data_IF_814062152741
#
_entry.id   IF_814062152741
#
_cell.length_a   1.000
_cell.length_b   1.000
_cell.length_c   1.000
_cell.angle_alpha   90.00
_cell.angle_beta   90.00
_cell.angle_gamma   90.00
#
_symmetry.space_group_name_H-M   'P 1'
#
loop_
_entity.id
_entity.type
_entity.pdbx_description
1 polymer ?
#
# COMPACT_ATOMS: atom_id res chain seq x y z
N UNK A 1 -18.18 18.82 13.83
CA UNK A 1 -18.84 18.44 12.30
C UNK A 1 -17.85 17.84 11.76
N UNK A 2 -18.07 16.02 11.01
CA UNK A 2 -17.67 15.92 9.81
C UNK A 2 -18.09 16.10 8.57
N UNK A 3 -16.89 16.48 8.01
CA UNK A 3 -17.21 17.53 6.36
C UNK A 3 -16.85 16.20 5.35
N UNK A 4 -17.34 16.04 4.63
CA UNK A 4 -16.76 15.13 3.34
C UNK A 4 -14.66 15.53 3.04
N UNK A 5 -14.61 16.53 3.48
CA UNK A 5 -13.17 16.28 3.27
C UNK A 5 -12.79 15.76 4.43
N UNK A 6 -12.83 15.59 5.34
CA UNK A 6 -12.27 14.67 6.57
C UNK A 6 -12.43 13.90 6.26
N UNK A 7 -13.63 12.88 5.91
CA UNK A 7 -13.73 11.79 5.58
C UNK A 7 -12.66 11.49 4.46
N UNK A 8 -12.56 11.93 3.23
CA UNK A 8 -11.79 11.74 2.31
C UNK A 8 -10.67 11.57 2.83
N UNK A 9 -9.91 12.15 3.30
CA UNK A 9 -8.55 12.41 3.82
C UNK A 9 -8.45 10.97 4.41
N UNK A 10 -9.65 10.39 6.02
CA UNK A 10 -9.43 9.23 6.31
C UNK A 10 -9.62 8.25 5.51
N UNK A 11 -10.28 8.23 4.90
CA UNK A 11 -10.32 6.99 3.68
C UNK A 11 -8.93 6.89 3.15
N UNK A 12 -8.51 7.84 2.91
CA UNK A 12 -6.89 7.45 2.09
C UNK A 12 -5.92 6.98 3.44
N UNK A 13 -6.10 7.76 4.28
CA UNK A 13 -5.38 6.88 5.67
C UNK A 13 -5.31 5.66 5.64
N UNK A 14 -6.71 5.51 5.48
CA UNK A 14 -7.28 3.76 6.25
C UNK A 14 -6.40 3.02 5.05
N UNK A 15 -6.77 3.58 3.99
CA UNK A 15 -6.07 2.24 3.49
C UNK A 15 -4.67 1.94 3.07
N UNK A 16 -3.85 2.69 3.96
CA UNK A 16 -2.64 2.08 4.02
C UNK A 16 -2.23 0.82 5.37
N UNK A 17 -3.25 0.51 6.04
CA UNK A 17 -3.64 -0.14 7.18
C UNK A 17 -4.60 -1.46 6.80
N UNK A 18 -4.46 -2.09 7.59
CA UNK A 18 -5.08 -3.63 7.67
C UNK A 18 -6.47 -3.49 8.49
N UNK A 19 -6.12 -2.52 9.53
CA UNK A 19 -7.39 -2.65 10.30
C UNK A 19 -7.17 -1.02 11.39
N UNK A 20 -8.24 -0.54 11.66
CA UNK A 20 -8.06 0.77 12.07
C UNK A 20 -9.38 1.07 12.97
N UNK A 21 -9.36 2.04 14.09
CA UNK A 21 -9.95 2.25 15.21
C UNK A 21 -10.07 4.02 15.16
N UNK A 22 -11.24 4.02 16.12
CA UNK A 22 -11.88 5.82 16.39
C UNK A 22 -10.76 6.24 16.98
N UNK A 23 -9.72 5.41 18.20
CA UNK A 23 -8.22 6.31 18.90
C UNK A 23 -7.48 6.70 17.51
N UNK A 24 -7.36 5.81 16.72
CA UNK A 24 -6.43 6.05 15.79
C UNK A 24 -6.47 7.69 14.73
N UNK A 25 -7.75 7.68 14.54
CA UNK A 25 -8.26 9.18 14.15
C UNK A 25 -8.28 10.05 15.58
N UNK A 26 -8.13 9.82 16.36
CA UNK A 26 -8.65 11.07 17.80
C UNK A 26 -6.96 11.40 17.71
N UNK A 27 -5.99 10.03 17.77
CA UNK A 27 -4.63 11.07 17.71
C UNK A 27 -3.76 11.47 16.34
N UNK A 28 -4.43 11.00 15.64
CA UNK A 28 -4.00 11.53 13.85
C UNK A 28 -4.62 12.73 13.33
N UNK A 29 -6.04 12.63 13.47
CA UNK A 29 -6.16 14.17 12.90
C UNK A 29 -6.59 14.71 13.88
N UNK A 30 -6.49 14.63 15.62
CA UNK A 30 -6.96 15.76 16.75
C UNK A 30 -8.40 15.81 16.86
N UNK A 31 -8.78 14.98 16.60
CA UNK A 31 -10.66 14.84 16.51
C UNK A 31 -11.21 14.51 17.78
N UNK A 32 -12.05 15.09 18.25
CA UNK A 32 -12.60 14.41 19.64
C UNK A 32 -13.29 13.11 19.40
N UNK A 33 -13.08 12.11 20.85
CA UNK A 33 -13.20 10.40 20.32
C UNK A 33 -14.81 10.43 19.49
N UNK A 34 -15.60 10.91 20.40
CA UNK A 34 -17.11 11.14 19.40
C UNK A 34 -17.19 11.23 18.06
N UNK A 35 -16.42 12.06 17.68
CA UNK A 35 -16.28 12.56 15.88
C UNK A 35 -15.32 11.31 15.61
N UNK A 36 -14.47 11.03 16.14
CA UNK A 36 -13.99 10.30 15.47
C UNK A 36 -14.41 8.66 15.21
N UNK A 37 -15.75 8.05 16.11
CA UNK A 37 -16.98 7.12 16.71
C UNK A 37 -17.59 7.42 14.84
N UNK A 38 -17.92 8.57 14.83
CA UNK A 38 -19.14 9.22 13.80
C UNK A 38 -18.37 8.81 12.53
N UNK A 39 -17.14 8.95 12.63
CA UNK A 39 -16.22 9.27 11.34
C UNK A 39 -16.00 7.83 10.92
N UNK A 40 -15.38 6.44 11.58
CA UNK A 40 -15.51 5.54 11.52
C UNK A 40 -16.94 4.65 11.12
N UNK A 41 -17.93 4.82 11.79
CA UNK A 41 -19.27 4.77 11.29
C UNK A 41 -19.79 5.22 10.10
N UNK A 42 -19.17 6.00 9.54
CA UNK A 42 -19.34 6.79 8.20
C UNK A 42 -18.09 6.14 6.73
N UNK A 43 -17.19 5.72 7.55
CA UNK A 43 -16.28 4.81 6.75
C UNK A 43 -17.09 3.52 6.75
N UNK A 44 -17.71 3.01 7.88
CA UNK A 44 -18.57 1.75 7.13
C UNK A 44 -19.55 1.99 6.09
N UNK A 45 -19.91 2.99 6.56
CA UNK A 45 -21.42 2.93 5.60
C UNK A 45 -21.00 3.04 3.80
N UNK A 46 -20.02 3.72 3.63
CA UNK A 46 -19.15 3.97 2.30
C UNK A 46 -18.58 2.56 1.76
N UNK A 47 -18.22 1.33 2.97
CA UNK A 47 -17.63 0.18 2.52
C UNK A 47 -16.37 0.36 2.40
N UNK A 48 -15.25 1.54 3.38
CA UNK A 48 -14.44 1.73 3.04
C UNK A 48 -13.46 0.38 4.41
N UNK A 49 -14.25 0.50 5.77
CA UNK A 49 -14.13 -0.33 6.70
C UNK A 49 -15.33 -1.63 6.58
N UNK A 50 -14.67 -2.15 7.55
CA UNK A 50 -15.86 -3.64 7.99
C UNK A 50 -16.61 -3.20 9.03
N UNK A 51 -17.50 -3.92 9.56
CA UNK A 51 -18.27 -3.72 10.43
C UNK A 51 -17.70 -3.76 11.88
N UNK A 52 -18.53 -3.29 12.76
CA UNK A 52 -18.05 -3.24 13.83
C UNK A 52 -18.39 -4.72 14.83
N UNK A 53 -17.15 -4.90 15.66
CA UNK A 53 -16.82 -5.82 16.53
C UNK A 53 -16.39 -5.75 17.66
N UNK A 54 -17.10 -5.04 18.84
CA UNK A 54 -17.12 -4.50 20.27
C UNK A 54 -16.19 -3.63 20.24
N UNK A 55 -15.41 -3.87 21.12
CA UNK A 55 -13.89 -3.01 21.08
C UNK A 55 -13.07 -3.06 20.39
N UNK A 56 -12.53 -4.03 19.40
CA UNK A 56 -11.89 -4.46 18.35
C UNK A 56 -11.92 -3.35 16.86
N UNK A 57 -10.60 -2.93 16.77
CA UNK A 57 -10.30 -2.22 15.33
C UNK A 57 -11.27 -2.76 14.48
N UNK A 58 -11.79 -2.19 13.28
CA UNK A 58 -12.16 -2.68 12.14
C UNK A 58 -11.27 -2.89 11.25
N UNK A 59 -12.00 -3.83 10.70
CA UNK A 59 -10.54 -4.33 9.55
C UNK A 59 -11.03 -3.39 8.01
N UNK A 60 -9.84 -3.10 7.13
CA UNK A 60 -10.11 -2.27 6.24
C UNK A 60 -10.26 -3.08 5.15
N UNK A 61 -11.27 -2.69 3.94
CA UNK A 61 -12.02 -3.55 3.27
C UNK A 61 -10.92 -2.92 1.65
N UNK A 62 -10.84 -1.26 1.42
CA UNK A 62 -10.19 -0.89 0.85
C UNK A 62 -8.27 -0.88 0.50
N UNK A 63 -8.37 -1.47 0.54
CA UNK A 63 -6.52 -1.52 0.85
C UNK A 63 -5.72 -0.82 -0.63
N UNK A 64 -4.83 0.04 -0.47
CA UNK A 64 -4.24 0.78 -1.73
C UNK A 64 -3.12 -0.64 -1.92
N UNK A 65 -3.77 -0.98 -3.22
CA UNK A 65 -2.72 -2.35 -3.92
C UNK A 65 -1.47 -1.77 -4.06
N UNK A 66 -0.71 -2.10 -2.91
CA UNK A 66 1.47 -2.13 -3.32
C UNK A 66 1.38 -2.73 -4.44
N UNK A 67 1.64 -2.03 -5.37
CA UNK A 67 2.46 -2.53 -6.52
C UNK A 67 3.89 -3.08 -6.28
N UNK A 68 3.87 -4.01 -5.26
CA UNK A 68 5.26 -4.87 -5.02
C UNK A 68 5.46 -4.98 -6.26
N UNK A 69 6.41 -4.13 -6.89
CA UNK A 69 7.26 -4.85 -8.11
C UNK A 69 8.29 -6.01 -7.56
N UNK A 70 7.85 -6.84 -7.46
CA UNK A 70 8.34 -8.36 -7.47
C UNK A 70 9.62 -7.66 -8.63
N UNK A 71 10.63 -7.21 -8.56
CA UNK A 71 11.98 -7.13 -9.01
C UNK A 71 12.47 -8.71 -9.33
N UNK A 72 11.79 -9.38 -9.65
CA UNK A 72 11.79 -11.19 -9.71
C UNK A 72 13.26 -11.02 -10.75
N UNK A 73 14.49 -10.90 -9.49
CA UNK A 73 15.76 -11.38 -9.98
C UNK A 73 15.95 -12.47 -10.91
N UNK A 74 15.32 -12.22 -12.05
CA UNK A 74 15.16 -13.04 -12.65
C UNK A 74 16.82 -13.85 -13.41
N UNK A 75 17.69 -15.01 -12.56
CA UNK A 75 18.46 -14.90 -12.50
C UNK A 75 19.37 -14.73 -14.30
N UNK A 76 18.29 -15.26 -15.06
CA UNK A 76 19.06 -15.03 -16.45
C UNK A 76 19.34 -13.96 -17.11
N UNK A 77 18.62 -12.49 -16.39
CA UNK A 77 18.77 -11.62 -16.87
C UNK A 77 20.34 -11.03 -16.63
N UNK A 78 20.56 -11.41 -15.86
CA UNK A 78 21.61 -10.82 -15.33
C UNK A 78 23.10 -11.43 -16.11
N UNK A 79 22.78 -12.81 -16.07
CA UNK A 79 23.61 -14.00 -16.55
C UNK A 79 23.81 -13.62 -18.65
N UNK A 80 22.98 -13.02 -18.94
CA UNK A 80 22.35 -13.08 -20.59
C UNK A 80 22.84 -11.82 -20.57
N UNK A 81 23.39 -10.76 -19.88
CA UNK A 81 24.25 -9.65 -20.46
C UNK A 81 25.20 -9.83 -20.21
N UNK A 82 26.19 -10.56 -19.27
CA UNK A 82 26.92 -11.00 -19.22
C UNK A 82 27.37 -12.00 -20.57
N UNK A 83 27.13 -12.73 -20.27
CA UNK A 83 27.78 -13.51 -21.46
C UNK A 83 27.39 -12.71 -23.02
N UNK A 84 26.41 -12.22 -23.62
CA UNK A 84 26.57 -11.04 -24.35
C UNK A 84 27.96 -10.50 -24.36
N UNK A 85 28.32 -9.98 -23.86
CA UNK A 85 29.53 -9.38 -23.48
C UNK A 85 30.76 -9.77 -23.75
N UNK A 86 31.15 -10.70 -22.80
CA UNK A 86 32.04 -12.08 -23.06
C UNK A 86 32.27 -12.72 -24.47
N UNK A 87 31.07 -12.72 -25.17
CA UNK A 87 30.76 -13.59 -26.21
C UNK A 87 31.31 -12.98 -27.40
N UNK A 88 31.46 -11.47 -26.96
CA UNK A 88 31.17 -10.52 -28.40
C UNK A 88 32.98 -9.83 -28.62
N UNK A 89 33.22 -9.91 -27.09
CA UNK A 89 34.88 -9.96 -26.89
C UNK A 89 35.58 -10.95 -27.16
N UNK A 90 35.58 -12.25 -26.88
CA UNK A 90 36.02 -13.06 -27.73
C UNK A 90 36.12 -13.38 -29.11
N UNK A 91 35.06 -13.58 -29.94
CA UNK A 91 34.59 -13.23 -31.37
C UNK A 91 35.20 -12.45 -31.68
N UNK A 92 35.73 -10.99 -31.32
CA UNK A 92 36.26 -9.85 -31.74
C UNK A 92 38.16 -10.64 -31.48
N UNK A 93 38.52 -10.79 -30.90
CA UNK A 93 39.89 -11.74 -30.32
C UNK A 93 40.25 -12.94 -31.36
N UNK A 94 39.44 -13.65 -31.73
CA UNK A 94 39.52 -14.86 -32.33
C UNK A 94 39.51 -14.38 -33.77
N UNK A 95 38.72 -13.32 -34.59
CA UNK A 95 38.15 -13.55 -35.77
C UNK A 95 38.60 -12.50 -36.29
N UNK A 96 39.89 -11.29 -35.84
CA UNK A 96 40.57 -10.58 -36.12
C UNK A 96 41.68 -10.44 -36.60
N UNK A 97 42.11 -11.61 -36.56
CA UNK A 97 43.38 -11.88 -36.95
C UNK A 97 43.78 -12.41 -38.79
#
# INVERSE_FOLDING_TARGET
MITEKIINKASKMAADYDRISASYFQRTMSLPYVEAVKLLNELEARGVVGPANGAYPREVIKKKQKIVFEIKLVPGLIMALIFGSILSLIYILIFSK
#
